data_IF_425135393129
#
_entry.id   IF_425135393129
#
_cell.length_a   1.000
_cell.length_b   1.000
_cell.length_c   1.000
_cell.angle_alpha   90.00
_cell.angle_beta   90.00
_cell.angle_gamma   90.00
#
_symmetry.space_group_name_H-M   'P 1'
#
loop_
_entity.id
_entity.type
_entity.pdbx_description
1 polymer ?
#
# COMPACT_ATOMS: atom_id res chain seq x y z
N UNK A 1 13.55 4.42 -2.27
CA UNK A 1 12.65 5.09 -1.40
C UNK A 1 11.47 5.94 -1.91
N UNK A 2 10.29 6.03 -1.58
CA UNK A 2 8.92 6.51 -1.65
C UNK A 2 8.85 8.04 -1.98
N UNK A 3 8.80 8.33 -2.30
CA UNK A 3 9.04 10.09 -2.61
C UNK A 3 7.74 10.54 -2.39
N UNK A 4 7.64 10.76 -1.19
CA UNK A 4 5.68 11.25 -0.43
C UNK A 4 4.99 12.13 -1.39
N UNK A 5 6.00 13.41 -1.74
CA UNK A 5 5.43 14.54 -2.37
C UNK A 5 5.36 14.29 -3.73
N UNK A 6 5.72 13.11 -4.10
CA UNK A 6 5.34 13.04 -5.75
C UNK A 6 4.20 11.38 -5.60
N UNK A 7 3.94 11.01 -4.69
CA UNK A 7 3.11 10.01 -4.31
C UNK A 7 1.58 10.34 -4.74
N UNK A 8 0.97 9.65 -5.41
CA UNK A 8 -0.45 9.94 -5.50
C UNK A 8 -1.47 9.68 -4.19
N UNK A 9 -2.19 10.41 -4.12
CA UNK A 9 -3.55 10.53 -2.88
C UNK A 9 -3.88 9.32 -2.65
N UNK A 10 -4.14 9.02 -3.34
CA UNK A 10 -4.33 6.90 -3.26
C UNK A 10 -3.50 6.35 -3.09
N UNK A 11 -2.40 6.45 -3.33
CA UNK A 11 -1.00 5.59 -3.01
C UNK A 11 -1.20 5.66 -1.30
N UNK A 12 -1.32 7.13 -0.79
CA UNK A 12 -0.65 7.66 0.35
C UNK A 12 -1.75 6.78 1.26
N UNK A 13 -3.11 6.97 0.87
CA UNK A 13 -4.53 6.55 1.96
C UNK A 13 -4.14 5.11 1.58
N UNK A 14 -4.01 4.67 0.46
CA UNK A 14 -4.01 2.66 1.13
C UNK A 14 -2.49 2.29 1.60
N UNK A 15 -1.24 3.23 1.74
CA UNK A 15 -0.92 2.84 2.84
C UNK A 15 -0.38 3.17 4.01
N UNK A 16 -1.90 4.52 4.35
CA UNK A 16 -1.85 4.85 5.97
C UNK A 16 -2.92 3.79 6.44
N UNK A 17 -3.35 3.30 5.29
CA UNK A 17 -4.77 2.27 5.59
C UNK A 17 -4.11 0.72 6.00
N UNK A 18 -3.28 0.15 5.48
CA UNK A 18 -2.48 -0.95 5.69
C UNK A 18 -1.74 -0.42 6.85
N UNK A 19 -1.09 0.67 7.23
CA UNK A 19 -0.25 0.50 8.37
C UNK A 19 -1.12 0.41 9.56
N UNK A 20 -2.77 1.31 9.92
CA UNK A 20 -3.63 1.21 10.67
C UNK A 20 -3.75 -0.08 10.79
N UNK A 21 -4.55 -0.62 9.72
CA UNK A 21 -5.24 -2.35 9.51
C UNK A 21 -4.24 -3.64 10.54
N UNK A 22 -3.05 -3.29 9.64
CA UNK A 22 -1.59 -4.03 10.29
C UNK A 22 -1.48 -3.60 11.76
N UNK A 23 -1.64 -2.32 12.51
CA UNK A 23 -1.44 -2.14 13.51
C UNK A 23 -2.48 -2.55 14.58
N UNK A 24 -3.44 -2.75 13.84
CA UNK A 24 -4.84 -2.78 14.87
C UNK A 24 -4.72 -4.52 15.19
N UNK A 25 -4.88 -4.97 13.75
CA UNK A 25 -4.39 -6.50 14.16
C UNK A 25 -3.14 -7.27 14.77
N UNK A 26 -2.30 -6.45 14.80
CA UNK A 26 -1.36 -6.28 15.70
C UNK A 26 -1.67 -6.57 16.91
N UNK A 27 -2.58 -5.63 17.40
CA UNK A 27 -2.75 -5.63 18.92
C UNK A 27 -3.74 -6.41 19.16
N UNK A 28 -4.61 -7.00 18.70
CA UNK A 28 -5.84 -7.86 18.83
C UNK A 28 -5.00 -9.03 19.03
N UNK A 29 -4.12 -9.54 17.92
CA UNK A 29 -3.41 -10.45 17.97
C UNK A 29 -2.94 -10.96 19.27
N UNK A 30 -1.95 -9.89 19.79
CA UNK A 30 -1.52 -9.60 20.73
C UNK A 30 -2.10 -10.22 22.29
N UNK A 31 -3.35 -8.96 22.27
CA UNK A 31 -4.97 -9.75 22.83
C UNK A 31 -5.06 -11.16 23.32
N UNK A 32 -5.13 -11.32 21.84
CA UNK A 32 -5.66 -13.25 21.83
C UNK A 32 -5.24 -14.18 22.27
N UNK A 33 -3.76 -13.89 22.10
CA UNK A 33 -2.81 -14.72 22.54
C UNK A 33 -3.00 -14.48 24.33
N UNK A 34 -3.00 -13.44 24.71
CA UNK A 34 -2.79 -13.00 26.33
C UNK A 34 -4.15 -13.77 26.50
N UNK A 35 -4.88 -13.36 26.26
CA UNK A 35 -6.37 -14.06 26.67
C UNK A 35 -6.59 -15.59 26.60
N UNK A 36 -5.73 -15.97 25.52
CA UNK A 36 -6.34 -17.83 24.84
C UNK A 36 -7.91 -17.67 23.95
N UNK A 37 -7.64 -16.34 23.68
CA UNK A 37 -9.26 -15.96 23.19
C UNK A 37 -9.30 -16.49 21.60
N UNK A 38 -9.83 -16.91 21.26
CA UNK A 38 -9.97 -17.96 20.13
C UNK A 38 -11.07 -16.63 18.95
N UNK A 39 -11.45 -15.73 19.44
CA UNK A 39 -12.32 -14.55 18.55
C UNK A 39 -11.59 -13.25 18.47
N UNK A 40 -10.97 -13.21 19.71
CA UNK A 40 -9.84 -12.20 19.24
C UNK A 40 -8.62 -12.33 18.01
N UNK A 41 -8.20 -14.01 18.12
CA UNK A 41 -7.64 -14.04 17.33
C UNK A 41 -7.78 -14.47 15.37
N UNK A 42 -9.34 -14.35 15.43
CA UNK A 42 -10.05 -14.57 14.08
C UNK A 42 -10.85 -12.95 13.73
N UNK A 43 -10.56 -12.04 14.70
CA UNK A 43 -10.31 -10.34 14.31
C UNK A 43 -8.87 -10.25 13.72
N UNK A 44 -8.32 -10.66 14.53
CA UNK A 44 -6.97 -10.11 13.99
C UNK A 44 -6.45 -10.82 12.52
N UNK A 45 -6.95 -11.74 12.35
CA UNK A 45 -6.71 -12.61 11.08
C UNK A 45 -7.54 -11.58 10.04
N UNK A 46 -8.56 -10.78 10.69
CA UNK A 46 -9.59 -9.91 9.34
C UNK A 46 -8.63 -9.20 9.24
N UNK A 47 -8.14 -8.01 10.53
CA UNK A 47 -7.94 -6.81 10.04
C UNK A 47 -6.18 -7.35 9.18
N UNK A 48 -5.71 -8.54 9.59
CA UNK A 48 -4.15 -8.62 8.72
C UNK A 48 -4.81 -8.66 7.08
N UNK A 49 -5.74 -9.79 7.12
CA UNK A 49 -6.38 -9.57 5.31
C UNK A 49 -6.35 -8.45 4.88
N UNK A 50 -7.24 -7.55 5.35
CA UNK A 50 -7.29 -6.11 5.03
C UNK A 50 -6.43 -5.63 4.29
N UNK A 51 -5.47 -5.78 5.83
CA UNK A 51 -3.97 -4.90 5.39
C UNK A 51 -3.30 -5.11 4.29
N UNK A 52 -3.13 -6.50 4.08
CA UNK A 52 -2.85 -7.13 2.73
C UNK A 52 -3.07 -6.80 1.50
N UNK A 53 -4.17 -7.06 1.72
CA UNK A 53 -5.31 -6.41 0.38
C UNK A 53 -4.73 -4.79 -0.01
N UNK A 54 -4.90 -4.02 0.94
CA UNK A 54 -5.12 -2.70 0.68
C UNK A 54 -3.45 -2.61 0.59
N UNK A 55 -2.82 -3.01 1.09
CA UNK A 55 -1.12 -3.29 0.32
C UNK A 55 -0.84 -3.69 -0.78
N UNK A 56 -1.60 -4.65 -1.33
CA UNK A 56 -1.68 -4.62 -2.84
C UNK A 56 -1.92 -4.19 -3.61
N UNK A 57 -3.51 -3.58 -3.13
CA UNK A 57 -3.85 -2.26 -4.28
C UNK A 57 -2.96 -1.17 -3.99
N UNK A 58 -2.44 -0.90 -2.97
CA UNK A 58 -1.12 0.55 -2.96
C UNK A 58 -0.04 0.13 -3.66
N UNK A 59 0.53 -1.11 -3.67
CA UNK A 59 1.22 -1.53 -4.50
C UNK A 59 1.16 -1.56 -5.75
N UNK A 60 -0.30 -1.83 -6.86
CA UNK A 60 -0.18 -1.91 -8.02
C UNK A 60 -0.43 -0.26 -8.39
N UNK A 61 -0.71 0.59 -7.49
CA UNK A 61 -1.29 1.86 -7.76
C UNK A 61 0.27 2.55 -8.35
N UNK A 62 1.42 2.03 -7.07
CA UNK A 62 2.89 2.73 -7.38
C UNK A 62 2.63 2.01 -9.05
N UNK A 63 2.96 0.88 -8.86
CA UNK A 63 3.46 0.57 -10.50
C UNK A 63 2.58 1.16 -11.77
N UNK A 64 2.06 0.82 -11.82
CA UNK A 64 0.62 2.01 -12.70
C UNK A 64 0.94 3.44 -12.92
N UNK A 65 1.57 4.02 -11.61
CA UNK A 65 1.79 5.46 -11.96
C UNK A 65 2.98 5.52 -12.64
N UNK A 66 4.15 4.61 -11.95
CA UNK A 66 5.43 4.64 -12.55
C UNK A 66 5.63 4.24 -14.00
N UNK A 67 4.58 3.14 -14.23
CA UNK A 67 4.27 3.41 -15.95
C UNK A 67 4.25 4.48 -16.80
N UNK A 68 3.66 4.85 -16.30
CA UNK A 68 2.60 5.88 -17.03
C UNK A 68 3.66 7.17 -16.72
N UNK A 69 3.88 7.69 -16.31
CA UNK A 69 5.07 8.52 -15.82
C UNK A 69 6.46 7.65 -17.19
N UNK A 70 7.18 6.60 -16.69
CA UNK A 70 7.80 6.51 -17.69
C UNK A 70 7.20 6.85 -19.33
N UNK A 71 6.07 6.01 -19.50
CA UNK A 71 5.00 6.52 -21.05
C UNK A 71 5.64 7.58 -21.04
N UNK A 72 5.19 8.93 -20.34
CA UNK A 72 5.15 10.08 -20.68
C UNK A 72 6.37 10.89 -20.66
N UNK A 73 7.54 10.13 -20.22
CA UNK A 73 9.00 10.53 -20.53
C UNK A 73 9.28 9.81 -21.64
N UNK A 74 8.76 8.68 -22.07
CA UNK A 74 9.15 8.51 -23.49
C UNK A 74 8.82 8.97 -25.09
N UNK A 75 7.41 9.58 -24.44
CA UNK A 75 6.84 10.30 -25.51
C UNK A 75 7.29 11.74 -25.60
N UNK A 76 7.64 12.50 -24.39
CA UNK A 76 8.05 13.99 -24.10
C UNK A 76 9.90 13.77 -24.87
N UNK A 77 10.53 12.72 -24.76
CA UNK A 77 11.65 12.54 -25.28
C UNK A 77 11.61 12.38 -27.33
N UNK A 78 10.00 12.89 -27.40
CA UNK A 78 10.55 12.96 -29.28
C UNK A 78 11.74 13.32 -30.37
N UNK A 79 11.79 13.21 -31.08
CA UNK A 79 13.28 12.50 -31.67
C UNK A 79 13.97 14.46 -31.70
N UNK A 80 15.08 14.17 -31.29
CA UNK A 80 16.11 14.79 -30.60
C UNK A 80 15.93 15.40 -32.24
N UNK A 81 15.44 16.26 -32.56
CA UNK A 81 15.92 17.09 -34.31
C UNK A 81 17.28 18.00 -33.87
N UNK A 82 18.26 16.61 -34.93
CA UNK A 82 18.94 17.08 -35.42
C UNK A 82 19.43 18.07 -36.23
N UNK A 83 20.17 19.47 -35.80
CA UNK A 83 20.71 20.05 -36.05
C UNK A 83 21.74 19.82 -37.14
#
# INVERSE_FOLDING_TARGET
>A
MLNWDSASTLTKAMLIATIVAVLAGLVFLIMGAIQDNTGLFTTASVFLMIGIIAHLIGFGSRMRDGRRALKQKMNSAGPRRGR
#
